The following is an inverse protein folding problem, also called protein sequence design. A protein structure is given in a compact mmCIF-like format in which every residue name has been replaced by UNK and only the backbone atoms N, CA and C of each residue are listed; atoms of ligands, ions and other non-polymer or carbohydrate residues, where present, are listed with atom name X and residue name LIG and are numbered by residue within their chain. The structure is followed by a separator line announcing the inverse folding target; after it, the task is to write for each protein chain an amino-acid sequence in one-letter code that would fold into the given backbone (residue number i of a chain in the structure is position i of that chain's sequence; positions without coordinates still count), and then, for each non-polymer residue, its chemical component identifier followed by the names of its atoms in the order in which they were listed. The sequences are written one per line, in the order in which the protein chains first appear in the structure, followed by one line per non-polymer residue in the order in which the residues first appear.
data_IF_531278057077
#
_entry.id   IF_531278057077
#
_cell.length_a   1.000
_cell.length_b   1.000
_cell.length_c   1.000
_cell.angle_alpha   90.00
_cell.angle_beta   90.00
_cell.angle_gamma   90.00
#
_symmetry.space_group_name_H-M   'P 1'
#
loop_
_entity.id
_entity.type
_entity.pdbx_description
1 polymer ?
#
# COMPACT_ATOMS: atom_id res chain seq x y z
N UNK A 1 -0.78 -23.72 -9.21
CA UNK A 1 -0.88 -23.43 -7.69
C UNK A 1 0.35 -24.42 -7.35
N UNK A 2 1.05 -23.69 -6.22
CA UNK A 2 2.23 -24.18 -5.48
C UNK A 2 2.42 -23.91 -4.06
N UNK A 3 2.41 -25.65 -3.16
CA UNK A 3 2.42 -25.81 -1.89
C UNK A 3 3.97 -25.10 -1.98
N UNK A 4 4.54 -24.38 -0.44
CA UNK A 4 5.23 -23.82 0.29
C UNK A 4 5.37 -25.19 1.60
N UNK A 5 5.79 -26.05 2.10
CA UNK A 5 5.05 -26.30 3.18
C UNK A 5 6.16 -25.71 3.88
N UNK A 6 7.33 -25.36 4.03
CA UNK A 6 8.78 -25.10 4.68
C UNK A 6 7.94 -23.57 5.02
N UNK A 7 7.56 -22.90 4.34
CA UNK A 7 6.65 -21.49 5.07
C UNK A 7 5.44 -21.48 5.36
N UNK A 8 4.62 -22.66 5.15
CA UNK A 8 3.26 -22.85 5.56
C UNK A 8 2.15 -22.24 4.34
N UNK A 9 2.77 -22.23 3.50
CA UNK A 9 1.92 -21.15 2.05
C UNK A 9 1.84 -21.76 0.83
N UNK A 10 0.83 -21.50 0.34
CA UNK A 10 0.42 -21.87 -0.79
C UNK A 10 0.45 -20.47 -1.74
N UNK A 11 1.50 -21.10 -2.84
CA UNK A 11 2.05 -19.63 -4.30
C UNK A 11 0.58 -20.37 -5.06
N UNK A 12 0.06 -18.70 -5.42
CA UNK A 12 -0.74 -19.07 -6.48
C UNK A 12 0.16 -18.24 -7.35
N UNK A 13 -0.01 -19.14 -8.84
CA UNK A 13 0.78 -18.06 -10.13
C UNK A 13 0.27 -18.35 -11.15
N UNK A 14 -0.86 -18.82 -11.66
CA UNK A 14 -1.29 -18.52 -12.69
C UNK A 14 -2.52 -17.75 -12.76
N UNK A 15 -2.21 -16.91 -13.86
CA UNK A 15 -3.05 -15.62 -14.26
C UNK A 15 -4.89 -15.79 -14.21
N UNK A 16 -5.07 -16.75 -14.39
CA UNK A 16 -6.96 -17.12 -14.25
C UNK A 16 -7.15 -17.15 -12.36
N UNK A 17 -6.33 -18.29 -12.27
CA UNK A 17 -6.20 -18.82 -10.63
C UNK A 17 -6.05 -17.57 -9.75
N UNK A 18 -5.01 -16.84 -9.91
CA UNK A 18 -5.13 -15.63 -9.15
C UNK A 18 -5.95 -14.54 -8.89
N UNK A 19 -6.89 -14.22 -10.45
CA UNK A 19 -7.66 -14.12 -10.84
C UNK A 19 -9.25 -14.60 -9.84
N UNK A 20 -9.02 -15.81 -9.81
CA UNK A 20 -10.17 -16.09 -9.23
C UNK A 20 -10.22 -15.32 -7.81
N UNK A 21 -8.73 -15.81 -6.74
CA UNK A 21 -8.61 -15.57 -5.69
C UNK A 21 -8.88 -14.15 -5.74
N UNK A 22 -8.73 -13.29 -6.17
CA UNK A 22 -8.94 -11.80 -6.10
C UNK A 22 -10.36 -11.34 -6.22
N UNK A 23 -11.47 -12.18 -6.83
CA UNK A 23 -12.55 -11.88 -7.10
C UNK A 23 -13.73 -12.58 -5.91
N UNK A 24 -13.14 -13.71 -5.28
CA UNK A 24 -13.72 -14.74 -4.10
C UNK A 24 -13.23 -14.10 -2.57
N UNK A 25 -13.83 -12.75 -2.49
CA UNK A 25 -13.64 -12.10 -1.07
C UNK A 25 -14.44 -12.58 -0.13
N UNK A 26 -15.36 -13.63 -0.30
CA UNK A 26 -16.33 -14.18 0.97
C UNK A 26 -15.48 -15.57 1.00
N UNK A 27 -14.10 -16.03 0.35
CA UNK A 27 -13.11 -17.29 0.61
C UNK A 27 -12.37 -16.87 1.60
N UNK A 28 -11.49 -15.79 0.72
CA UNK A 28 -9.96 -14.96 1.10
C UNK A 28 -9.97 -14.08 1.52
N UNK A 29 -9.46 -13.98 2.70
CA UNK A 29 -9.45 -12.80 3.37
C UNK A 29 -8.43 -11.67 2.94
N UNK A 30 -7.95 -10.39 3.15
CA UNK A 30 -7.30 -9.77 3.09
C UNK A 30 -6.41 -9.25 4.31
N UNK A 31 -7.19 -9.87 5.31
CA UNK A 31 -6.31 -9.06 6.72
C UNK A 31 -5.11 -9.73 6.83
N UNK A 32 -4.49 -9.98 6.08
CA UNK A 32 -2.81 -10.80 6.30
C UNK A 32 -2.02 -10.21 4.81
N UNK A 33 -2.74 -9.37 4.20
CA UNK A 33 -1.65 -9.15 2.83
C UNK A 33 -0.67 -8.25 3.09
N UNK A 34 -0.66 -7.18 4.11
CA UNK A 34 0.80 -6.58 3.98
C UNK A 34 1.94 -7.45 5.14
N UNK A 35 1.65 -8.46 5.45
CA UNK A 35 2.43 -9.09 6.40
C UNK A 35 3.27 -10.06 5.59
N UNK A 36 3.01 -10.25 4.54
CA UNK A 36 3.66 -11.86 2.96
C UNK A 36 3.66 -12.95 3.55
N UNK A 37 4.18 -13.52 3.63
CA UNK A 37 4.15 -15.25 3.31
C UNK A 37 4.81 -15.44 4.53
N UNK A 38 5.50 -14.32 5.41
CA UNK A 38 6.59 -14.73 6.47
C UNK A 38 6.15 -14.47 7.64
N UNK A 39 5.08 -13.96 7.87
CA UNK A 39 4.65 -13.56 9.37
C UNK A 39 3.36 -14.55 8.90
N UNK A 40 3.39 -14.87 10.17
CA UNK A 40 1.79 -16.31 11.19
C UNK A 40 1.00 -15.28 11.85
N UNK A 41 -0.56 -15.91 11.24
CA UNK A 41 -1.22 -15.13 12.18
C UNK A 41 -0.70 -15.22 13.55
N UNK A 42 -1.72 -14.38 14.96
CA UNK A 42 -1.53 -14.90 16.06
C UNK A 42 -1.48 -15.79 16.73
N UNK A 43 -2.43 -16.58 16.00
CA UNK A 43 -3.26 -17.61 16.48
C UNK A 43 -3.74 -18.83 15.17
N UNK A 44 -3.21 -19.95 15.67
CA UNK A 44 -3.45 -20.92 14.71
C UNK A 44 -5.24 -20.84 13.74
N UNK A 45 -4.49 -21.19 12.54
CA UNK A 45 -6.18 -20.84 11.43
C UNK A 45 -6.52 -22.41 11.31
N UNK A 46 -7.42 -23.22 12.31
CA UNK A 46 -7.92 -24.15 12.02
C UNK A 46 -9.04 -24.05 11.69
N UNK A 47 -10.00 -25.07 11.12
CA UNK A 47 -10.95 -25.40 10.28
C UNK A 47 -10.79 -24.78 8.81
N UNK A 48 -12.35 -25.37 8.54
CA UNK A 48 -13.05 -24.79 7.35
C UNK A 48 -13.75 -23.46 7.38
N UNK A 49 -13.74 -22.75 8.23
CA UNK A 49 -13.91 -21.13 8.07
C UNK A 49 -13.36 -20.92 9.51
N UNK A 50 -12.78 -20.03 9.03
CA UNK A 50 -11.58 -19.08 9.82
C UNK A 50 -12.26 -17.40 10.15
N UNK A 51 -13.54 -17.44 10.03
CA UNK A 51 -13.81 -15.73 10.22
C UNK A 51 -14.43 -15.85 11.58
N UNK A 52 -14.55 -16.47 12.57
CA UNK A 52 -14.45 -15.84 13.65
C UNK A 52 -13.77 -15.42 14.29
N UNK A 53 -12.61 -16.97 13.86
CA UNK A 53 -10.92 -16.60 14.63
C UNK A 53 -10.08 -15.60 14.18
N UNK A 54 -10.53 -15.14 12.57
CA UNK A 54 -9.98 -13.15 12.08
C UNK A 54 -10.49 -12.58 12.83
N UNK A 55 -11.87 -12.53 12.84
CA UNK A 55 -12.44 -11.17 13.66
C UNK A 55 -12.09 -11.30 14.96
N UNK A 56 -11.95 -12.06 15.60
CA UNK A 56 -11.61 -12.41 17.43
C UNK A 56 -9.98 -11.57 17.61
N UNK A 57 -9.37 -11.96 16.20
CA UNK A 57 -7.50 -11.41 15.97
C UNK A 57 -7.43 -10.27 15.82
N UNK A 58 -8.28 -9.60 14.91
CA UNK A 58 -7.69 -9.01 14.08
C UNK A 58 -6.85 -7.88 14.21
N UNK A 59 -7.36 -7.02 15.63
CA UNK A 59 -7.05 -6.04 16.23
C UNK A 59 -5.43 -6.03 16.62
N UNK A 60 -4.85 -7.70 16.86
CA UNK A 60 -3.78 -7.88 17.03
C UNK A 60 -2.61 -8.06 15.32
N UNK A 61 -2.94 -8.24 14.03
CA UNK A 61 -2.31 -8.43 13.10
C UNK A 61 -2.44 -6.88 12.61
N UNK A 62 -0.98 -6.00 12.21
CA UNK A 62 -0.27 -5.31 11.95
C UNK A 62 -1.03 -4.32 10.65
N UNK A 63 -1.57 -3.25 11.13
CA UNK A 63 -2.03 -2.46 9.88
C UNK A 63 -3.69 -2.91 9.78
N UNK A 64 -3.72 -3.36 10.68
CA UNK A 64 -5.42 -3.90 10.49
C UNK A 64 -6.18 -3.08 10.44
N UNK A 65 -6.41 -1.51 10.97
CA UNK A 65 -7.06 -0.27 10.54
C UNK A 65 -7.09 0.25 8.71
N UNK A 66 -5.90 -0.18 8.29
CA UNK A 66 -5.77 0.27 6.60
C UNK A 66 -6.68 -0.41 5.96
N UNK A 67 -7.25 0.03 4.75
CA UNK A 67 -7.86 -0.53 4.18
C UNK A 67 -7.75 -2.09 3.33
N UNK A 68 -6.22 -2.13 3.10
CA UNK A 68 -5.92 -2.94 2.32
C UNK A 68 -5.87 -4.58 2.68
N UNK A 69 -5.83 -4.08 4.48
CA UNK A 69 -6.21 -5.36 5.24
C UNK A 69 -7.65 -5.71 5.50
N UNK A 70 -8.81 -4.75 4.72
CA UNK A 70 -9.61 -5.09 5.55
C UNK A 70 -10.61 -6.20 4.49
N UNK A 71 -11.67 -7.06 4.86
CA UNK A 71 -12.70 -7.31 3.92
C UNK A 71 -13.90 -6.69 3.72
N UNK A 72 -14.54 -7.29 3.02
CA UNK A 72 -16.10 -6.46 2.92
C UNK A 72 -16.66 -6.95 4.28
N UNK A 73 -17.90 -5.84 4.45
CA UNK A 73 -18.34 -5.07 4.31
C UNK A 73 -17.24 -3.29 4.57
N UNK A 74 -16.60 -3.77 5.44
CA UNK A 74 -15.89 -2.42 5.91
C UNK A 74 -15.52 -2.23 4.50
N UNK A 75 -14.28 -2.57 4.11
CA UNK A 75 -13.21 -2.63 2.79
C UNK A 75 -14.11 -1.78 1.50
N UNK A 76 -15.56 -2.36 1.30
CA UNK A 76 -16.23 -1.39 0.30
C UNK A 76 -16.78 -0.48 0.79
N UNK A 77 -16.73 -0.10 2.00
CA UNK A 77 -17.13 0.88 2.30
C UNK A 77 -16.54 2.09 2.40
N UNK A 78 -14.82 1.89 3.01
CA UNK A 78 -13.83 2.99 3.10
C UNK A 78 -13.31 3.05 1.67
N UNK A 79 -13.23 2.36 1.00
CA UNK A 79 -12.54 2.06 -0.74
C UNK A 79 -13.80 2.72 -1.53
N UNK A 80 -15.04 2.87 -1.41
CA UNK A 80 -16.19 3.97 -1.62
C UNK A 80 -16.30 5.50 -1.86
N UNK A 81 -15.36 5.48 -1.03
CA UNK A 81 -14.56 6.81 -0.32
C UNK A 81 -13.83 7.37 -1.34
N UNK A 82 -12.59 6.25 -1.36
CA UNK A 82 -11.43 7.00 -1.69
C UNK A 82 -11.69 7.03 -3.51
N UNK A 83 -12.70 5.93 -4.35
CA UNK A 83 -12.47 6.15 -5.51
C UNK A 83 -13.62 7.85 -5.80
N UNK A 84 -13.84 8.30 -4.82
CA UNK A 84 -14.44 9.71 -5.61
C UNK A 84 -13.18 10.46 -5.84
N UNK A 85 -12.10 10.54 -5.39
CA UNK A 85 -11.04 10.93 -5.33
C UNK A 85 -9.71 10.10 -7.24
N UNK A 86 -10.60 9.50 -7.44
CA UNK A 86 -10.06 8.68 -8.77
C UNK A 86 -10.76 8.85 -9.36
N UNK A 87 -11.33 9.45 -10.07
CA UNK A 87 -12.43 9.70 -11.41
C UNK A 87 -11.79 10.16 -12.63
N UNK A 88 -12.52 9.73 -13.55
CA UNK A 88 -11.54 9.74 -15.07
C UNK A 88 -11.42 10.99 -15.41
N UNK A 89 -12.14 12.55 -14.58
CA UNK A 89 -12.05 13.14 -15.47
C UNK A 89 -11.17 13.82 -14.08
N UNK A 90 -11.10 13.95 -13.17
CA UNK A 90 -9.74 14.54 -12.05
C UNK A 90 -8.58 13.65 -12.63
N UNK A 91 -8.58 12.42 -12.99
CA UNK A 91 -6.81 11.90 -13.68
C UNK A 91 -6.52 12.47 -15.09
N UNK A 92 -7.82 13.22 -15.44
CA UNK A 92 -7.59 13.85 -16.66
C UNK A 92 -6.68 15.13 -16.35
N UNK A 93 -7.37 15.85 -16.06
CA UNK A 93 -7.32 17.34 -15.23
C UNK A 93 -6.09 17.35 -14.98
N UNK A 94 -5.91 16.15 -14.25
CA UNK A 94 -4.23 15.88 -13.05
C UNK A 94 -3.26 15.56 -13.98
N UNK A 95 -3.29 15.24 -15.52
CA UNK A 95 -2.49 14.49 -16.23
C UNK A 95 -1.30 15.89 -16.88
N UNK A 96 -1.48 17.20 -16.82
CA UNK A 96 -0.72 18.03 -17.29
C UNK A 96 0.29 18.05 -15.40
N UNK A 97 -0.12 18.06 -14.63
CA UNK A 97 0.76 17.98 -13.87
C UNK A 97 1.48 17.16 -13.28
N UNK A 98 0.99 16.17 -13.65
CA UNK A 98 1.99 14.74 -13.92
C UNK A 98 3.32 15.38 -15.03
N UNK A 99 2.68 15.77 -15.98
CA UNK A 99 4.22 15.71 -17.19
C UNK A 99 4.70 16.51 -16.65
N UNK A 100 4.47 18.03 -15.86
CA UNK A 100 5.39 18.88 -15.21
C UNK A 100 5.90 18.18 -14.09
N UNK A 101 5.38 17.52 -13.06
CA UNK A 101 6.27 16.52 -12.30
C UNK A 101 7.37 15.59 -13.06
N UNK A 102 6.92 15.25 -14.07
CA UNK A 102 8.22 14.05 -14.95
C UNK A 102 9.38 14.77 -14.77
N UNK A 103 9.05 16.27 -15.56
CA UNK A 103 9.50 16.93 -16.05
C UNK A 103 10.82 17.65 -15.24
N UNK A 104 10.54 18.21 -14.63
CA UNK A 104 10.91 19.15 -13.07
C UNK A 104 12.19 17.78 -12.35
N UNK A 105 11.76 16.66 -12.27
CA UNK A 105 12.63 15.40 -11.56
C UNK A 105 13.70 14.74 -12.61
N UNK A 106 13.48 14.79 -13.54
CA UNK A 106 14.03 14.13 -14.60
C UNK A 106 15.41 15.69 -14.98
N UNK A 107 14.99 16.78 -14.68
CA UNK A 107 15.83 18.22 -15.13
C UNK A 107 16.79 17.41 -13.75
N UNK A 108 16.78 17.05 -13.04
CA UNK A 108 17.49 17.07 -11.52
C UNK A 108 18.77 15.94 -11.63
N UNK A 109 18.76 15.32 -12.93
CA UNK A 109 19.75 14.18 -12.99
C UNK A 109 19.88 13.75 -14.09
N UNK A 110 19.67 14.31 -15.71
CA UNK A 110 19.67 14.08 -16.86
C UNK A 110 20.61 14.33 -17.03
N UNK A 111 21.50 16.01 -16.51
CA UNK A 111 22.50 16.54 -16.62
C UNK A 111 23.79 15.56 -16.10
N UNK A 112 23.57 14.24 -15.15
CA UNK A 112 24.84 13.77 -14.82
C UNK A 112 24.75 12.09 -15.54
N UNK A 113 23.77 12.31 -16.36
CA UNK A 113 23.96 11.23 -17.29
C UNK A 113 23.94 9.57 -16.47
N UNK A 114 23.31 9.51 -15.24
CA UNK A 114 23.28 8.82 -14.73
C UNK A 114 22.08 9.18 -12.94
N UNK A 115 21.61 7.71 -12.88
CA UNK A 115 20.61 7.82 -11.59
C UNK A 115 20.80 6.55 -11.18
N UNK A 116 20.39 6.48 -9.95
CA UNK A 116 19.55 5.47 -8.91
C UNK A 116 17.71 5.78 -9.49
N UNK A 117 17.27 5.36 -10.05
CA UNK A 117 15.79 5.50 -10.96
C UNK A 117 15.21 5.60 -9.69
N UNK A 118 15.05 4.82 -8.84
CA UNK A 118 14.08 4.81 -7.78
C UNK A 118 14.25 5.81 -6.82
N UNK A 119 15.09 6.27 -6.42
CA UNK A 119 15.42 7.21 -5.34
C UNK A 119 15.31 8.59 -6.14
N UNK A 120 15.55 8.57 -7.37
CA UNK A 120 15.52 9.83 -7.79
C UNK A 120 14.68 10.17 -9.11
N UNK A 121 13.63 9.17 -9.37
CA UNK A 121 12.36 9.21 -10.00
C UNK A 121 11.15 8.70 -9.32
N UNK A 122 11.23 7.16 -9.53
CA UNK A 122 10.11 6.63 -9.39
C UNK A 122 9.36 6.74 -7.86
N UNK A 123 10.53 6.87 -6.64
CA UNK A 123 9.75 7.04 -5.42
C UNK A 123 9.11 8.74 -5.37
N UNK A 124 9.72 9.48 -5.73
CA UNK A 124 8.97 10.99 -5.67
C UNK A 124 8.06 11.17 -6.58
N UNK A 125 7.86 10.66 -7.79
CA UNK A 125 6.98 11.14 -8.77
C UNK A 125 5.63 10.45 -8.09
N UNK A 126 6.23 9.10 -7.43
CA UNK A 126 4.95 8.39 -7.49
C UNK A 126 3.88 8.98 -5.86
N UNK A 127 4.84 9.63 -4.51
CA UNK A 127 4.41 10.24 -4.20
C UNK A 127 3.59 11.35 -4.04
N UNK A 128 4.91 12.29 -4.87
CA UNK A 128 3.70 13.77 -5.30
C UNK A 128 3.09 13.56 -5.88
N UNK A 129 2.22 13.02 -7.19
CA UNK A 129 1.48 12.24 -7.70
C UNK A 129 0.42 12.24 -6.72
N UNK A 130 0.82 11.05 -5.62
CA UNK A 130 -0.48 10.70 -4.50
C UNK A 130 -1.05 12.44 -3.42
N UNK A 131 0.20 12.71 -3.29
CA UNK A 131 -0.43 14.16 -2.97
C UNK A 131 -1.05 14.74 -3.21
N UNK A 132 -0.90 15.39 -5.36
CA UNK A 132 -1.46 15.89 -6.26
C UNK A 132 -3.30 15.45 -5.95
N UNK A 133 -3.64 14.35 -5.75
CA UNK A 133 -4.62 13.50 -6.35
C UNK A 133 -5.38 13.52 -4.34
N UNK A 134 -4.52 13.88 -3.82
CA UNK A 134 -5.13 13.80 -1.95
C UNK A 134 -5.40 15.38 -1.89
N UNK A 135 -5.40 16.28 -2.70
CA UNK A 135 -4.93 17.62 -2.68
C UNK A 135 -4.48 18.72 -1.91
N UNK A 136 -3.31 17.71 -1.38
CA UNK A 136 -1.93 18.61 -0.83
C UNK A 136 -1.80 19.82 -2.08
N UNK A 137 -1.72 21.33 -1.48
CA UNK A 137 -1.03 22.37 -2.34
C UNK A 137 0.21 21.93 -2.54
N UNK A 138 0.83 22.48 -3.78
CA UNK A 138 1.60 21.77 -4.55
C UNK A 138 2.87 22.86 -3.82
N UNK A 139 2.74 23.55 -2.65
CA UNK A 139 4.01 24.55 -2.03
C UNK A 139 3.89 23.82 -0.73
N UNK A 140 3.46 22.90 -0.17
CA UNK A 140 3.44 21.77 0.55
C UNK A 140 4.15 20.32 0.55
N UNK A 141 4.24 19.77 -1.18
CA UNK A 141 4.68 18.86 -1.72
C UNK A 141 6.06 18.12 -1.29
N UNK A 142 6.89 19.68 -0.99
CA UNK A 142 8.52 19.21 -0.28
C UNK A 142 8.17 18.63 1.13
N UNK A 143 7.81 19.37 1.49
CA UNK A 143 7.31 18.82 3.59
C UNK A 143 6.70 17.20 3.48
N UNK A 144 5.36 17.16 2.57
CA UNK A 144 4.95 15.98 2.24
C UNK A 144 6.25 14.99 1.73
N UNK A 145 6.77 15.46 1.03
CA UNK A 145 7.80 14.24 0.51
C UNK A 145 8.94 13.91 1.79
N UNK A 146 9.51 14.64 2.49
CA UNK A 146 9.93 14.32 3.48
C UNK A 146 9.28 13.77 4.94
N UNK A 147 7.93 13.94 5.09
CA UNK A 147 7.07 13.14 5.83
C UNK A 147 7.54 11.88 5.42
N UNK A 148 6.95 11.70 4.34
CA UNK A 148 6.82 10.13 3.72
C UNK A 148 8.07 9.46 3.48
N UNK A 149 9.22 10.37 3.10
CA UNK A 149 10.24 9.85 3.59
C UNK A 149 11.08 9.44 4.55
N UNK A 150 10.53 9.70 5.99
CA UNK A 150 11.18 8.91 7.07
C UNK A 150 10.20 7.86 7.46
N UNK A 151 8.95 7.90 6.59
CA UNK A 151 8.06 6.46 5.88
C UNK A 151 8.25 5.31 5.67
N UNK A 152 9.94 5.60 4.76
CA UNK A 152 10.69 4.69 3.83
C UNK A 152 10.94 3.35 4.43
N UNK A 153 10.54 2.98 6.05
CA UNK A 153 10.99 2.16 6.04
C UNK A 153 9.67 0.82 5.92
N UNK A 154 8.71 1.34 5.18
CA UNK A 154 7.37 0.24 4.86
C UNK A 154 8.07 -0.58 3.96
N UNK A 155 9.39 -0.41 3.39
CA UNK A 155 9.69 -1.82 3.16
C UNK A 155 10.70 -2.83 3.86
N UNK A 156 11.15 -2.44 5.31
CA UNK A 156 11.53 -3.07 6.01
C UNK A 156 10.97 -3.51 7.10
N UNK A 157 9.68 -3.81 6.96
CA UNK A 157 8.68 -4.49 7.28
C UNK A 157 8.87 -5.60 7.56
N UNK A 158 9.11 -6.40 6.22
CA UNK A 158 9.49 -7.98 6.04
C UNK A 158 11.08 -8.61 6.74
N UNK A 159 11.77 -7.35 7.77
CA UNK A 159 13.12 -7.80 8.09
C UNK A 159 12.85 -8.23 9.47
N UNK A 160 11.70 -8.76 10.09
CA UNK A 160 12.17 -8.95 11.41
C UNK A 160 12.17 -7.64 12.72
N UNK A 161 12.96 -6.47 12.10
CA UNK A 161 12.88 -5.57 13.15
C UNK A 161 11.60 -4.63 13.28
N UNK A 162 10.85 -4.53 14.52
CA UNK A 162 10.00 -3.67 15.18
C UNK A 162 9.71 -2.37 14.46
N UNK A 163 8.70 -2.54 13.45
CA UNK A 163 8.32 -1.29 12.45
C UNK A 163 8.19 -0.31 13.80
N UNK A 164 8.97 1.09 13.33
CA UNK A 164 8.56 1.96 13.71
C UNK A 164 6.91 2.70 13.50
N UNK A 165 6.09 2.15 14.20
CA UNK A 165 4.70 3.36 14.29
C UNK A 165 4.88 3.97 15.08
N UNK A 166 5.99 4.86 14.84
CA UNK A 166 6.02 6.16 15.23
C UNK A 166 6.04 7.58 14.73
N UNK A 167 4.74 7.99 15.10
CA UNK A 167 4.66 9.37 14.95
C UNK A 167 3.29 9.43 13.51
N UNK A 168 2.43 9.97 13.88
CA UNK A 168 1.25 10.47 13.33
C UNK A 168 2.15 11.09 11.85
N UNK A 169 2.25 10.72 10.37
CA UNK A 169 2.73 11.57 9.37
C UNK A 169 2.23 12.59 8.97
N UNK A 170 1.08 12.74 9.91
CA UNK A 170 -0.01 14.21 8.92
C UNK A 170 -0.01 14.75 10.51
N UNK A 171 0.80 14.60 11.56
CA UNK A 171 0.69 15.21 12.71
C UNK A 171 1.27 17.27 12.35
N UNK A 172 1.74 17.53 11.06
CA UNK A 172 1.87 18.92 10.96
C UNK A 172 0.71 19.61 10.48
N UNK A 173 -0.69 19.01 10.37
CA UNK A 173 -1.94 19.54 9.70
C UNK A 173 -2.96 20.12 10.94
N UNK A 174 -2.32 19.90 11.86
CA UNK A 174 -2.86 20.34 12.88
C UNK A 174 -2.04 22.17 13.44
#
# INVERSE_FOLDING_TARGET
VVALPHLGVVAVTGYDEISDVYRANDTFSSCNSVMGPFATFPVPLDGDDISEIVAANRDQVPMHEHMVTMDPPEHTRERALLMRLITPKRLKDNEAFMWRLADRQLDTFVPDGRCEFISAFSQPFAMLAVADLLGVPEEHHERFREGFGLGGQIGKVGAGEKGIVGENPLAWLD
#
